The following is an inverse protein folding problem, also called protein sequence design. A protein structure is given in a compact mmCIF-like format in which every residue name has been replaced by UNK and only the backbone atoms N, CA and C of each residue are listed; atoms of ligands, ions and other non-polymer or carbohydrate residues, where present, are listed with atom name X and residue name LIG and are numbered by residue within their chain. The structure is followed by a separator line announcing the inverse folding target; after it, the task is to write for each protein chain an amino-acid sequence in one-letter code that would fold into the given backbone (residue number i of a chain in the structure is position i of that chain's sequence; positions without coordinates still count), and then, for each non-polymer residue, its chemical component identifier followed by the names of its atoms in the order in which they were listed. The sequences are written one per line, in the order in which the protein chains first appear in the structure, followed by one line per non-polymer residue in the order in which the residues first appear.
data_IF_880109423297
#
_entry.id   IF_880109423297
#
_cell.length_a   1.000
_cell.length_b   1.000
_cell.length_c   1.000
_cell.angle_alpha   90.00
_cell.angle_beta   90.00
_cell.angle_gamma   90.00
#
_symmetry.space_group_name_H-M   'P 1'
#
loop_
_entity.id
_entity.type
_entity.pdbx_description
1 polymer ?
#
# COMPACT_ATOMS: atom_id res chain seq x y z
N UNK A 1 11.13 -1.75 -7.47
CA UNK A 1 10.36 -1.48 -6.65
C UNK A 1 8.97 -2.53 -7.10
N UNK A 2 9.27 -3.98 -7.76
CA UNK A 2 8.55 -5.10 -8.11
C UNK A 2 8.16 -5.24 -7.17
N UNK A 3 8.50 -5.50 -5.76
CA UNK A 3 8.32 -5.99 -4.74
C UNK A 3 7.47 -4.90 -3.56
N UNK A 4 7.09 -3.56 -4.06
CA UNK A 4 5.96 -3.01 -3.17
C UNK A 4 4.97 -2.68 -4.17
N UNK A 5 4.87 -3.11 -5.11
CA UNK A 5 4.08 -3.65 -5.99
C UNK A 5 3.26 -4.54 -5.57
N UNK A 6 3.95 -5.93 -5.50
CA UNK A 6 3.05 -6.92 -4.68
C UNK A 6 2.60 -6.90 -3.73
N UNK A 7 3.01 -6.16 -2.90
CA UNK A 7 2.42 -5.72 -1.78
C UNK A 7 1.05 -5.26 -1.89
N UNK A 8 0.91 -3.89 -2.83
CA UNK A 8 0.28 -2.87 -2.33
C UNK A 8 -0.89 -3.75 -3.33
N UNK A 9 -0.67 -4.74 -4.58
CA UNK A 9 -1.90 -5.56 -5.03
C UNK A 9 -2.37 -6.20 -3.93
N UNK A 10 -2.23 -6.87 -2.79
CA UNK A 10 -2.69 -7.46 -1.67
C UNK A 10 -3.17 -7.22 -0.38
N UNK A 11 -2.40 -6.50 -0.46
CA UNK A 11 -2.67 -5.93 0.91
C UNK A 11 -3.36 -4.68 1.14
N UNK A 12 -3.06 -3.68 -0.16
CA UNK A 12 -3.65 -2.29 -0.52
C UNK A 12 -2.60 -1.31 -0.51
N UNK A 13 -2.93 0.28 -0.83
CA UNK A 13 -2.10 1.04 -0.84
C UNK A 13 -2.00 1.93 0.08
N UNK A 14 -0.87 2.40 1.17
CA UNK A 14 -0.39 2.53 2.13
C UNK A 14 -1.42 4.01 2.40
N UNK A 15 -1.82 4.52 3.38
CA UNK A 15 -2.46 5.35 3.95
C UNK A 15 -2.59 5.72 5.18
N UNK A 16 -3.23 7.41 5.79
CA UNK A 16 -2.96 7.34 6.99
C UNK A 16 -4.18 7.12 7.84
N UNK A 17 -5.02 6.58 7.16
CA UNK A 17 -6.11 5.60 7.96
C UNK A 17 -5.66 4.66 8.18
N UNK A 18 -5.13 3.94 7.75
CA UNK A 18 -4.72 2.64 7.26
C UNK A 18 -3.03 2.20 8.10
N UNK A 19 -2.40 3.62 8.07
CA UNK A 19 -0.97 3.33 8.74
C UNK A 19 -0.95 5.01 8.80
N UNK A 20 -1.13 5.34 10.22
CA UNK A 20 -0.53 6.68 10.83
C UNK A 20 0.80 6.90 10.80
N UNK A 21 0.89 8.44 10.19
CA UNK A 21 2.25 8.98 9.75
C UNK A 21 3.00 8.28 8.97
N UNK A 22 2.28 7.30 7.72
CA UNK A 22 3.20 6.73 6.57
C UNK A 22 3.53 7.86 5.80
N UNK A 23 3.03 8.91 5.82
CA UNK A 23 3.22 10.06 4.64
C UNK A 23 4.70 11.09 5.13
N UNK A 24 5.23 10.87 6.43
CA UNK A 24 6.39 10.82 7.22
C UNK A 24 7.43 10.38 6.58
N UNK A 25 7.09 9.30 6.08
CA UNK A 25 8.42 7.97 5.88
C UNK A 25 9.05 8.55 4.77
N UNK A 26 10.46 8.38 4.68
CA UNK A 26 10.96 8.72 3.82
C UNK A 26 10.97 7.90 2.47
N UNK A 27 10.79 8.85 1.37
CA UNK A 27 10.41 7.92 -0.19
C UNK A 27 8.44 7.41 -0.45
N UNK A 28 7.94 7.97 0.84
CA UNK A 28 6.16 7.71 0.94
C UNK A 28 5.99 8.24 -0.75
N UNK A 29 5.92 9.46 -0.84
CA UNK A 29 5.70 9.85 -1.98
C UNK A 29 6.25 9.48 -3.67
N UNK A 30 7.80 8.95 -3.80
CA UNK A 30 8.57 8.27 -4.33
C UNK A 30 7.68 6.56 -5.04
N UNK A 31 7.27 6.08 -3.70
CA UNK A 31 6.47 4.46 -4.12
C UNK A 31 5.04 4.75 -4.20
N UNK A 32 4.48 6.12 -3.78
CA UNK A 32 3.31 6.12 -3.66
C UNK A 32 2.28 5.65 -4.83
N UNK A 33 1.64 4.34 -5.20
CA UNK A 33 0.74 4.24 -6.36
C UNK A 33 0.09 5.79 -6.60
N UNK A 34 -0.09 5.87 -7.99
CA UNK A 34 -0.74 6.58 -8.86
C UNK A 34 -2.50 6.73 -8.47
N UNK A 35 -2.47 5.38 -8.46
CA UNK A 35 -3.86 5.10 -7.84
C UNK A 35 -4.11 4.04 -6.88
N UNK A 36 -4.65 4.70 -5.55
CA UNK A 36 -5.48 3.98 -4.60
C UNK A 36 -5.78 2.47 -5.07
N UNK A 37 -4.90 1.26 -4.19
CA UNK A 37 -5.01 0.23 -4.61
C UNK A 37 -5.96 -0.67 -3.39
N UNK A 38 -6.57 -1.60 -3.82
CA UNK A 38 -7.71 -2.04 -2.34
C UNK A 38 -7.03 -3.17 -1.86
N UNK A 39 -7.28 -3.55 -0.47
CA UNK A 39 -6.58 -4.88 0.06
C UNK A 39 -7.27 -5.73 -0.45
N UNK A 40 -6.82 -6.92 -0.73
CA UNK A 40 -7.23 -8.30 -1.32
C UNK A 40 -6.71 -9.06 -0.06
N UNK A 41 -6.37 -9.48 1.18
CA UNK A 41 -5.80 -10.61 1.96
C UNK A 41 -7.02 -11.21 1.91
N UNK A 42 -7.80 -11.01 2.51
CA UNK A 42 -9.18 -11.62 2.68
C UNK A 42 -9.75 -12.37 2.06
N UNK A 43 -9.98 -11.88 0.39
CA UNK A 43 -10.68 -12.66 -0.82
C UNK A 43 -9.47 -13.46 -1.34
N UNK A 44 -7.70 -13.62 -0.94
CA UNK A 44 -7.01 -14.42 -1.79
C UNK A 44 -7.06 -15.59 -0.42
N UNK A 45 -6.95 -15.33 1.00
CA UNK A 45 -6.49 -16.59 1.59
C UNK A 45 -8.09 -16.79 2.51
N UNK A 46 -9.20 -17.30 1.75
CA UNK A 46 -10.53 -17.45 2.54
C UNK A 46 -9.88 -19.17 2.97
#
# INVERSE_FOLDING_TARGET
PQQLNKIFELCGSPDEVNWPGVSKIPWYNNFKPSRPIKRHLRDVFK
#
